data_IF_764207493009
#
_entry.id   IF_764207493009
#
_cell.length_a   1.000
_cell.length_b   1.000
_cell.length_c   1.000
_cell.angle_alpha   90.00
_cell.angle_beta   90.00
_cell.angle_gamma   90.00
#
_symmetry.space_group_name_H-M   'P 1'
#
loop_
_entity.id
_entity.type
_entity.pdbx_description
1 polymer ?
#
# COMPACT_ATOMS: atom_id res chain seq x y z
N UNK A 1 -14.43 12.97 4.71
CA UNK A 1 -13.29 12.71 5.47
C UNK A 1 -13.77 11.26 6.13
N UNK A 2 -13.14 10.64 5.76
CA UNK A 2 -13.65 8.95 6.07
C UNK A 2 -13.19 8.41 7.07
N UNK A 3 -13.51 8.61 8.45
CA UNK A 3 -13.50 8.20 9.56
C UNK A 3 -13.65 6.79 9.55
N UNK A 4 -13.85 6.11 8.75
CA UNK A 4 -14.35 4.79 9.19
C UNK A 4 -13.23 3.89 10.14
N UNK A 5 -13.86 3.44 11.18
CA UNK A 5 -12.90 2.89 12.33
C UNK A 5 -12.26 1.46 11.83
N UNK A 6 -11.91 1.37 10.41
CA UNK A 6 -12.08 0.39 9.79
C UNK A 6 -9.83 0.57 9.27
N UNK A 7 -9.14 -0.38 10.14
CA UNK A 7 -7.71 -0.03 9.51
C UNK A 7 -7.77 -0.10 8.27
N UNK A 8 -6.34 0.65 7.34
CA UNK A 8 -6.12 0.25 6.26
C UNK A 8 -5.65 -0.87 5.91
N UNK A 9 -6.00 -1.35 4.21
CA UNK A 9 -4.96 -3.03 4.36
C UNK A 9 -4.04 -2.88 4.39
N UNK A 10 -2.86 -2.15 4.76
CA UNK A 10 -1.55 -2.31 5.16
C UNK A 10 -1.64 -2.27 6.60
N UNK A 11 -2.73 -1.97 7.75
CA UNK A 11 -2.54 -1.97 9.03
C UNK A 11 -3.01 -3.26 9.59
N UNK A 12 -4.21 -3.67 8.35
CA UNK A 12 -4.76 -5.12 8.56
C UNK A 12 -3.84 -6.14 8.42
N UNK A 13 -2.89 -6.00 7.50
CA UNK A 13 -2.24 -7.16 6.96
C UNK A 13 -0.99 -7.72 7.96
N UNK A 14 -0.52 -6.18 8.29
CA UNK A 14 0.55 -6.32 9.28
C UNK A 14 0.06 -6.02 10.93
N UNK A 15 -1.19 -6.48 11.20
CA UNK A 15 -1.69 -6.44 12.32
C UNK A 15 -1.50 -5.26 13.12
N UNK A 16 -0.97 -4.31 12.86
CA UNK A 16 -0.71 -3.16 13.90
C UNK A 16 -1.84 -2.05 13.68
N UNK A 17 -2.18 -1.27 14.70
CA UNK A 17 -3.20 0.06 14.91
C UNK A 17 -2.93 1.04 14.06
N UNK A 18 -4.05 1.32 13.76
CA UNK A 18 -3.83 2.16 11.87
C UNK A 18 -4.31 3.70 12.65
N UNK A 19 -3.11 4.68 12.79
CA UNK A 19 -3.76 6.02 13.20
C UNK A 19 -3.73 7.28 12.36
N UNK A 20 -4.27 8.38 12.50
CA UNK A 20 -4.62 9.57 11.69
C UNK A 20 -3.18 9.62 10.39
N UNK A 21 -2.06 9.97 10.89
CA UNK A 21 -0.68 9.89 10.26
C UNK A 21 -0.69 8.54 9.38
N UNK A 22 -1.73 7.46 9.06
CA UNK A 22 -0.39 6.36 8.58
C UNK A 22 -0.53 6.61 7.21
N UNK A 23 1.22 6.76 6.49
CA UNK A 23 1.56 6.94 5.42
C UNK A 23 0.67 5.87 4.08
N UNK A 24 0.28 5.05 4.57
CA UNK A 24 -0.20 4.06 3.59
C UNK A 24 -1.66 4.07 3.72
N UNK A 25 -2.51 4.85 4.41
CA UNK A 25 -4.09 4.90 4.57
C UNK A 25 -4.39 5.34 3.18
N UNK A 26 -4.38 6.66 2.86
CA UNK A 26 -4.36 6.87 1.51
C UNK A 26 -4.40 6.53 0.55
N UNK A 27 -3.50 5.59 0.30
CA UNK A 27 -3.01 4.36 -0.83
C UNK A 27 -3.66 2.92 -0.97
N UNK A 28 -3.65 2.27 0.51
CA UNK A 28 -4.07 1.53 0.49
C UNK A 28 -5.39 1.09 1.51
N UNK A 29 -6.78 1.48 0.92
CA UNK A 29 -8.16 1.80 1.54
C UNK A 29 -8.18 0.22 1.84
N UNK A 30 -9.37 -0.07 2.81
CA UNK A 30 -9.14 -1.51 3.65
C UNK A 30 -10.35 -2.45 2.44
N UNK A 31 -10.88 -1.63 1.22
CA UNK A 31 -11.89 -2.32 0.44
C UNK A 31 -10.72 -3.29 -0.79
N UNK A 32 -9.39 -2.65 -0.63
CA UNK A 32 -8.38 -2.77 -1.66
C UNK A 32 -7.44 -4.07 -1.17
N UNK A 33 -7.68 -5.27 -0.30
CA UNK A 33 -6.31 -6.02 0.80
C UNK A 33 -5.42 -6.86 -0.26
N UNK A 34 -5.68 -7.44 -1.46
CA UNK A 34 -5.25 -7.61 -2.18
C UNK A 34 -3.81 -6.45 -2.73
N UNK A 35 -4.19 -5.04 -3.17
CA UNK A 35 -3.34 -4.11 -3.58
C UNK A 35 -1.86 -4.53 -2.45
N UNK A 36 -2.43 -4.00 -1.32
CA UNK A 36 -1.15 -4.19 -0.53
C UNK A 36 -0.76 -5.22 -0.37
N UNK A 37 -1.35 -6.45 -0.45
CA UNK A 37 -0.67 -7.97 -0.65
C UNK A 37 0.47 -8.00 -1.49
N UNK A 38 0.27 -7.69 -2.80
CA UNK A 38 1.44 -8.00 -3.72
C UNK A 38 2.38 -7.25 -3.39
N UNK A 39 1.84 -6.20 -3.58
CA UNK A 39 3.17 -4.64 -3.10
C UNK A 39 3.94 -4.98 -2.01
N UNK A 40 3.72 -5.76 -1.13
CA UNK A 40 4.25 -5.88 0.48
C UNK A 40 5.07 -7.37 -0.33
N UNK A 41 4.27 -8.31 -0.66
CA UNK A 41 5.22 -9.57 -1.08
C UNK A 41 6.15 -9.00 -2.09
N UNK A 42 6.35 -8.47 -2.76
CA UNK A 42 7.44 -8.15 -4.24
C UNK A 42 8.31 -7.37 -3.35
N UNK A 43 7.76 -5.65 -2.55
CA UNK A 43 8.83 -4.77 -2.34
C UNK A 43 9.13 -4.45 -0.82
N UNK A 44 8.03 -4.76 -0.24
CA UNK A 44 8.10 -5.08 1.29
C UNK A 44 7.73 -3.92 1.76
N UNK A 45 6.76 -3.76 3.15
CA UNK A 45 6.37 -2.49 3.83
C UNK A 45 7.40 -1.77 3.87
N UNK A 46 8.75 -1.93 4.26
CA UNK A 46 9.54 -0.85 4.59
C UNK A 46 9.78 -0.21 3.66
N UNK A 47 10.08 -0.85 2.60
CA UNK A 47 10.86 0.09 1.69
C UNK A 47 9.92 0.82 0.57
N UNK A 48 8.56 0.47 0.71
CA UNK A 48 7.19 1.32 0.37
C UNK A 48 7.09 2.17 1.05
N UNK A 49 7.52 1.91 2.68
CA UNK A 49 6.81 3.60 3.24
C UNK A 49 8.19 4.55 3.49
N UNK A 50 9.60 3.70 3.00
CA UNK A 50 10.64 5.10 2.75
C UNK A 50 9.96 5.88 1.37
N UNK A 51 10.41 4.66 0.31
CA UNK A 51 9.65 5.69 -1.22
C UNK A 51 8.49 6.63 -1.00
N UNK A 52 7.26 6.09 -0.07
CA UNK A 52 6.48 7.04 -0.04
C UNK A 52 7.06 8.32 0.86
N UNK A 53 7.86 8.08 2.10
CA UNK A 53 8.58 9.30 2.73
C UNK A 53 9.10 9.87 1.83
N UNK A 54 9.88 10.29 0.56
CA UNK A 54 10.81 10.25 0.05
C UNK A 54 10.17 11.14 -1.34
N UNK A 55 9.55 10.41 -1.61
CA UNK A 55 8.43 11.37 -2.82
C UNK A 55 7.50 12.53 -2.36
N UNK A 56 7.06 13.41 -2.95
CA UNK A 56 6.19 14.54 -3.19
C UNK A 56 4.87 14.07 -2.82
N UNK A 57 3.95 14.33 -2.44
CA UNK A 57 2.31 14.00 -1.93
C UNK A 57 1.90 13.94 -3.28
N UNK A 58 2.04 14.57 -4.45
CA UNK A 58 1.16 14.56 -6.06
C UNK A 58 1.54 13.34 -6.34
N UNK A 59 2.76 12.96 -6.16
CA UNK A 59 3.49 11.52 -6.85
C UNK A 59 3.35 10.47 -6.43
N UNK A 60 2.79 10.28 -4.61
CA UNK A 60 2.35 9.16 -4.30
C UNK A 60 1.53 8.20 -4.75
N UNK A 61 0.53 8.68 -5.27
CA UNK A 61 -0.33 7.77 -5.49
C UNK A 61 -0.15 6.89 -6.94
N UNK A 62 0.62 7.96 -8.01
CA UNK A 62 1.10 7.12 -9.25
C UNK A 62 2.13 6.41 -8.85
N UNK A 63 3.24 6.56 -7.60
CA UNK A 63 4.03 5.55 -7.35
C UNK A 63 3.82 4.29 -6.70
N UNK A 64 2.09 4.45 -6.03
CA UNK A 64 1.45 3.37 -5.51
C UNK A 64 1.00 2.97 -6.78
N UNK A 65 0.35 2.83 -7.54
CA UNK A 65 -0.09 2.37 -8.92
C UNK A 65 0.78 2.07 -9.61
N UNK A 66 1.42 2.11 -9.90
CA UNK A 66 2.51 1.58 -10.87
C UNK A 66 3.75 0.52 -9.85
N UNK A 67 3.77 0.42 -8.57
CA UNK A 67 4.09 -0.64 -7.53
C UNK A 67 3.32 -1.84 -7.64
N UNK A 68 1.32 -1.98 -7.39
CA UNK A 68 0.79 -2.42 -8.08
C UNK A 68 0.31 -3.23 -8.56
N UNK A 69 0.60 -2.21 -10.31
CA UNK A 69 0.64 -2.70 -11.46
C UNK A 69 1.90 -4.03 -11.65
N UNK A 70 2.92 -3.37 -10.98
CA UNK A 70 4.52 -4.30 -11.15
C UNK A 70 4.09 -5.96 -9.95
N UNK A 71 3.37 -5.46 -9.01
CA UNK A 71 3.03 -6.69 -8.16
C UNK A 71 2.39 -7.42 -8.36
N UNK A 72 1.27 -7.37 -9.53
CA UNK A 72 0.66 -7.86 -10.15
C UNK A 72 0.74 -8.80 -10.86
N UNK A 73 1.85 -8.23 -11.68
CA UNK A 73 2.51 -9.10 -12.97
C UNK A 73 2.95 -10.42 -12.85
N UNK A 74 3.63 -10.58 -11.66
CA UNK A 74 4.10 -12.16 -11.41
C UNK A 74 3.48 -13.27 -11.08
N UNK A 75 2.11 -13.09 -11.07
CA UNK A 75 0.65 -13.78 -11.33
C UNK A 75 0.25 -14.20 -12.64
N UNK A 76 1.15 -13.20 -13.50
CA UNK A 76 -0.16 -13.70 -14.68
C UNK A 76 1.21 -13.99 -15.79
N UNK A 77 2.00 -14.73 -15.62
CA UNK A 77 3.33 -15.51 -16.49
C UNK A 77 4.44 -15.76 -15.29
N UNK A 78 3.62 -17.49 -14.87
CA UNK A 78 5.01 -18.57 -14.45
C UNK A 78 5.89 -18.57 -15.50
N UNK A 79 7.20 -18.22 -15.41
CA UNK A 79 7.87 -19.13 -15.89
C UNK A 79 8.50 -19.95 -15.69
#
# INVERSE_FOLDING_TARGET
MSSSNSPCAACKLLRRKCTQGCVFAPYFPPDQPAKFANVHKVFGASNVSKLLNELPVAQREDAVNSLAYEAEAPLRDPV
#
